data_IF_873828085479
#
_entry.id   IF_873828085479
#
_cell.length_a   1.000
_cell.length_b   1.000
_cell.length_c   1.000
_cell.angle_alpha   90.00
_cell.angle_beta   90.00
_cell.angle_gamma   90.00
#
_symmetry.space_group_name_H-M   'P 1'
#
loop_
_entity.id
_entity.type
_entity.pdbx_description
1 polymer ?
#
# COMPACT_ATOMS: atom_id res chain seq x y z
N UNK A 1 -9.49 2.32 -7.47
CA UNK A 1 -9.02 1.10 -7.49
C UNK A 1 -8.24 0.51 -7.41
N UNK A 2 -7.75 -0.70 -6.81
CA UNK A 2 -6.49 -1.43 -7.60
C UNK A 2 -7.24 -2.51 -8.50
N UNK A 3 -7.07 -2.32 -9.46
CA UNK A 3 -7.63 -2.85 -10.54
C UNK A 3 -6.79 -4.39 -10.32
N UNK A 4 -5.98 -5.18 -9.85
CA UNK A 4 -5.44 -6.66 -9.56
C UNK A 4 -6.38 -6.65 -8.65
N UNK A 5 -6.50 -6.33 -7.37
CA UNK A 5 -7.37 -7.17 -6.42
C UNK A 5 -8.67 -7.28 -6.64
N UNK A 6 -9.31 -5.95 -7.39
CA UNK A 6 -10.70 -6.89 -8.16
C UNK A 6 -10.46 -7.86 -9.14
N UNK A 7 -9.98 -7.50 -10.10
CA UNK A 7 -9.39 -8.87 -10.88
C UNK A 7 -9.50 -10.37 -10.63
N UNK A 8 -8.68 -10.44 -9.19
CA UNK A 8 -8.84 -11.87 -8.02
C UNK A 8 -9.76 -12.10 -7.65
N UNK A 9 -10.96 -10.73 -6.98
CA UNK A 9 -11.84 -11.49 -6.23
C UNK A 9 -13.02 -11.39 -7.40
N UNK A 10 -13.42 -10.58 -8.67
CA UNK A 10 -14.37 -11.09 -9.06
C UNK A 10 -14.56 -11.43 -10.51
N UNK A 11 -13.13 -11.85 -10.89
CA UNK A 11 -12.54 -12.27 -12.46
C UNK A 11 -12.18 -13.64 -12.20
N UNK A 12 -11.04 -14.02 -11.60
CA UNK A 12 -10.29 -15.20 -11.10
C UNK A 12 -10.42 -16.23 -10.26
N UNK A 13 -11.41 -15.74 -9.35
CA UNK A 13 -11.73 -16.46 -8.22
C UNK A 13 -13.47 -16.89 -7.79
N UNK A 14 -13.77 -15.91 -9.05
CA UNK A 14 -15.45 -15.71 -9.15
C UNK A 14 -15.54 -16.33 -9.88
N UNK A 15 -15.98 -15.24 -11.03
CA UNK A 15 -16.27 -16.15 -12.78
C UNK A 15 -15.59 -17.09 -13.12
N UNK A 16 -14.46 -16.88 -13.66
CA UNK A 16 -13.40 -18.12 -13.62
C UNK A 16 -13.49 -19.24 -12.87
N UNK A 17 -13.57 -19.29 -11.45
CA UNK A 17 -13.63 -20.28 -10.51
C UNK A 17 -14.98 -20.88 -11.14
N UNK A 18 -16.28 -20.42 -10.54
CA UNK A 18 -17.29 -20.68 -11.08
C UNK A 18 -17.67 -21.57 -12.42
N UNK A 19 -16.79 -21.29 -13.52
CA UNK A 19 -16.73 -22.13 -14.73
C UNK A 19 -15.79 -22.93 -14.97
N UNK A 20 -14.81 -22.91 -13.93
CA UNK A 20 -14.20 -24.18 -13.71
C UNK A 20 -14.78 -25.24 -13.24
N UNK A 21 -15.17 -24.84 -11.81
CA UNK A 21 -16.30 -26.08 -11.19
C UNK A 21 -17.64 -27.03 -11.99
N UNK A 22 -18.16 -25.60 -12.69
CA UNK A 22 -18.83 -26.11 -13.54
C UNK A 22 -18.49 -27.45 -14.76
N UNK A 23 -17.14 -27.31 -15.41
CA UNK A 23 -16.44 -27.95 -16.02
C UNK A 23 -15.93 -29.73 -15.50
N UNK A 24 -15.71 -29.43 -14.05
CA UNK A 24 -15.76 -30.29 -13.50
C UNK A 24 -14.36 -30.42 -12.57
N UNK A 25 -13.78 -29.38 -12.28
CA UNK A 25 -12.62 -29.01 -11.42
C UNK A 25 -12.99 -28.96 -10.13
N UNK A 26 -12.17 -29.46 -9.30
CA UNK A 26 -12.50 -29.42 -7.63
C UNK A 26 -11.41 -27.94 -7.23
N UNK A 27 -10.20 -27.63 -8.13
CA UNK A 27 -9.92 -26.37 -7.27
C UNK A 27 -9.50 -25.58 -8.88
N UNK A 28 -8.92 -24.50 -8.24
CA UNK A 28 -8.14 -22.89 -9.26
C UNK A 28 -6.65 -22.79 -8.81
N UNK A 29 -5.85 -23.51 -9.14
CA UNK A 29 -4.64 -23.45 -9.36
C UNK A 29 -3.84 -21.88 -9.74
N UNK A 30 -2.98 -20.91 -9.03
CA UNK A 30 -2.36 -19.65 -9.39
C UNK A 30 -1.09 -19.69 -9.16
N UNK A 31 -0.76 -19.02 -9.91
CA UNK A 31 0.89 -18.79 -9.86
C UNK A 31 1.12 -17.38 -8.69
N UNK A 32 0.55 -17.18 -8.37
CA UNK A 32 0.76 -16.08 -6.84
C UNK A 32 1.69 -16.83 -5.80
N UNK A 33 2.66 -15.73 -5.35
CA UNK A 33 3.28 -15.85 -4.13
C UNK A 33 2.81 -15.82 -2.80
N UNK A 34 1.64 -16.22 -2.64
CA UNK A 34 0.76 -16.61 -1.11
C UNK A 34 0.76 -18.30 -0.61
N UNK A 35 0.64 -18.19 0.31
CA UNK A 35 0.42 -19.76 1.08
C UNK A 35 -1.14 -20.01 1.47
N UNK A 36 -1.28 -20.67 1.90
CA UNK A 36 -2.65 -21.29 2.48
C UNK A 36 -2.40 -22.22 3.64
N UNK A 37 -3.29 -22.26 4.69
CA UNK A 37 -3.36 -23.00 5.73
C UNK A 37 -4.71 -23.35 6.02
N UNK A 38 -4.65 -24.02 6.89
CA UNK A 38 -6.38 -24.76 7.33
C UNK A 38 -6.43 -24.90 8.64
N UNK A 39 -7.36 -24.52 9.26
CA UNK A 39 -7.86 -24.06 11.06
C UNK A 39 -8.87 -24.95 11.14
N UNK A 40 -8.80 -25.66 12.25
CA UNK A 40 -10.79 -26.05 12.69
C UNK A 40 -11.10 -25.14 13.48
N UNK A 41 -12.34 -24.55 13.31
CA UNK A 41 -12.78 -23.41 14.51
C UNK A 41 -13.57 -24.25 15.15
N UNK A 42 -13.45 -23.96 16.82
CA UNK A 42 -14.09 -24.42 17.81
C UNK A 42 -15.64 -25.19 17.52
N UNK A 43 -16.70 -24.53 15.93
CA UNK A 43 -17.18 -25.39 16.00
C UNK A 43 -17.48 -26.33 14.92
N UNK A 44 -15.84 -26.64 14.66
CA UNK A 44 -15.70 -28.17 13.96
C UNK A 44 -15.43 -27.37 11.81
N UNK A 45 -15.97 -26.48 11.98
CA UNK A 45 -15.71 -25.38 10.51
C UNK A 45 -14.21 -25.53 10.20
N UNK A 46 -14.26 -25.86 9.18
CA UNK A 46 -12.62 -25.70 8.34
C UNK A 46 -11.98 -23.97 8.18
N UNK A 47 -11.41 -23.63 8.74
CA UNK A 47 -11.18 -22.01 8.10
C UNK A 47 -9.91 -21.92 7.65
N UNK A 48 -9.78 -21.12 5.99
CA UNK A 48 -8.94 -21.24 5.38
C UNK A 48 -8.06 -19.58 5.33
N UNK A 49 -6.97 -19.92 5.97
CA UNK A 49 -6.12 -18.55 6.51
C UNK A 49 -4.94 -18.10 4.55
N UNK A 50 -5.27 -16.73 4.39
CA UNK A 50 -4.04 -16.35 3.36
C UNK A 50 -3.20 -16.00 4.50
N UNK A 51 -1.99 -16.76 3.77
CA UNK A 51 -0.26 -16.01 4.28
C UNK A 51 0.12 -15.32 3.17
N UNK A 52 1.33 -15.06 3.85
CA UNK A 52 2.27 -14.22 2.99
C UNK A 52 3.18 -15.44 1.97
N UNK A 53 3.40 -14.62 1.12
CA UNK A 53 4.90 -15.99 0.31
C UNK A 53 5.63 -16.10 1.03
N UNK A 54 6.66 -17.16 0.93
CA UNK A 54 8.12 -17.18 1.59
C UNK A 54 9.22 -16.34 0.80
N UNK A 55 8.69 -15.71 -0.40
CA UNK A 55 9.32 -14.63 -1.20
C UNK A 55 9.08 -13.46 -0.66
N UNK A 56 9.72 -12.46 -0.05
CA UNK A 56 9.72 -10.93 0.67
C UNK A 56 9.48 -10.43 -0.22
N UNK A 57 10.05 -10.77 -1.39
CA UNK A 57 10.25 -9.67 -2.22
C UNK A 57 8.98 -10.16 -3.65
N UNK A 58 8.47 -11.12 -3.47
CA UNK A 58 7.46 -11.56 -4.26
C UNK A 58 6.04 -11.92 -3.65
N UNK A 59 5.86 -11.44 -2.27
CA UNK A 59 4.64 -11.85 -1.82
C UNK A 59 3.27 -10.84 -2.70
N UNK A 60 2.76 -11.73 -2.95
CA UNK A 60 1.01 -11.10 -3.78
C UNK A 60 0.34 -11.18 -2.95
N UNK A 61 0.52 -11.68 -1.66
CA UNK A 61 -1.16 -11.80 -0.50
C UNK A 61 -2.20 -10.86 -0.57
N UNK A 62 -1.37 -9.54 -0.67
CA UNK A 62 -2.09 -8.02 -0.68
C UNK A 62 -3.17 -7.89 -2.18
N UNK A 63 -2.72 -8.70 -3.22
CA UNK A 63 -3.95 -8.63 -4.30
C UNK A 63 -4.76 -9.72 -3.89
N UNK A 64 -4.66 -10.86 -3.07
CA UNK A 64 -5.84 -11.60 -2.49
C UNK A 64 -6.59 -10.72 -1.27
N UNK A 65 -6.31 -9.76 -0.87
CA UNK A 65 -6.63 -9.24 0.33
C UNK A 65 -8.35 -9.45 0.59
N UNK A 66 -8.82 -9.53 -0.82
CA UNK A 66 -10.39 -9.57 -1.07
C UNK A 66 -11.08 -11.23 -1.22
N UNK A 67 -10.00 -11.73 -0.60
CA UNK A 67 -11.02 -13.08 -1.17
C UNK A 67 -11.77 -13.90 0.00
N UNK A 68 -13.04 -14.38 -0.33
CA UNK A 68 -13.56 -15.14 0.96
C UNK A 68 -13.30 -16.39 1.31
N UNK A 69 -13.84 -17.09 2.18
CA UNK A 69 -13.64 -18.71 2.42
C UNK A 69 -13.77 -19.38 1.46
N UNK A 70 -15.09 -18.97 1.20
CA UNK A 70 -15.78 -20.00 -0.24
C UNK A 70 -14.33 -19.76 -1.19
N UNK A 71 -14.02 -18.65 -1.46
CA UNK A 71 -12.84 -18.36 -2.54
C UNK A 71 -11.66 -19.40 -2.27
N UNK A 72 -11.08 -19.39 -1.28
CA UNK A 72 -9.79 -19.58 -0.57
C UNK A 72 -9.66 -21.04 -0.35
N UNK A 73 -10.97 -21.63 -0.15
CA UNK A 73 -11.44 -23.08 0.46
C UNK A 73 -10.99 -23.79 -0.96
N UNK A 74 -10.97 -23.18 -2.36
CA UNK A 74 -10.80 -23.75 -3.48
C UNK A 74 -9.91 -23.07 -4.70
N UNK A 75 -8.83 -22.32 -3.64
CA UNK A 75 -7.38 -21.65 -4.60
C UNK A 75 -6.21 -22.22 -3.86
N UNK A 76 -5.48 -23.14 -4.87
CA UNK A 76 -4.28 -23.24 -4.66
C UNK A 76 -3.21 -22.75 -5.08
N UNK A 77 -2.11 -22.37 -4.07
CA UNK A 77 -0.92 -21.58 -4.37
C UNK A 77 0.68 -22.48 -4.79
N UNK A 78 0.69 -23.05 -5.54
CA UNK A 78 1.74 -24.11 -5.66
C UNK A 78 2.89 -23.47 -5.44
N UNK A 79 3.09 -22.13 -5.85
CA UNK A 79 4.62 -21.75 -5.90
C UNK A 79 4.77 -20.73 -4.83
N UNK A 80 4.19 -20.60 -3.77
CA UNK A 80 3.52 -19.56 -2.34
C UNK A 80 5.14 -19.79 -1.80
N UNK A 81 5.63 -21.30 -1.51
CA UNK A 81 6.20 -22.07 -0.10
C UNK A 81 7.73 -21.57 -1.11
N UNK A 82 7.93 -21.38 -2.38
CA UNK A 82 9.05 -20.77 -3.10
C UNK A 82 9.86 -19.71 -3.27
N UNK A 83 10.87 -19.49 -3.20
CA UNK A 83 11.85 -17.99 -3.83
C UNK A 83 11.35 -18.20 -5.01
N UNK A 84 11.48 -17.17 -5.52
CA UNK A 84 11.48 -16.69 -7.07
C UNK A 84 12.63 -17.26 -7.93
N UNK A 85 13.84 -17.31 -7.55
CA UNK A 85 14.70 -17.88 -8.01
C UNK A 85 14.52 -19.69 -8.12
N UNK A 86 13.89 -20.17 -7.39
CA UNK A 86 14.15 -21.59 -7.37
C UNK A 86 12.98 -22.23 -8.46
N UNK A 87 12.02 -20.89 -8.42
CA UNK A 87 10.49 -20.95 -9.63
C UNK A 87 11.09 -20.97 -10.78
N UNK A 88 12.55 -20.13 -11.00
CA UNK A 88 12.97 -20.07 -12.15
C UNK A 88 13.76 -21.23 -12.41
N UNK A 89 14.82 -21.74 -11.33
CA UNK A 89 15.44 -23.20 -11.91
C UNK A 89 14.48 -23.97 -12.13
N UNK A 90 13.89 -24.91 -11.54
CA UNK A 90 12.59 -25.39 -11.87
C UNK A 90 12.60 -25.50 -13.27
N UNK A 91 11.42 -24.18 -13.33
CA UNK A 91 11.12 -24.13 -15.15
C UNK A 91 12.45 -24.67 -15.87
N UNK A 92 13.48 -24.14 -15.51
CA UNK A 92 14.10 -24.58 -16.54
C UNK A 92 14.97 -25.83 -16.41
N UNK A 93 14.53 -26.16 -15.27
CA UNK A 93 15.09 -27.96 -15.44
C UNK A 93 14.19 -29.31 -16.49
N UNK A 94 12.71 -28.00 -16.78
CA UNK A 94 11.66 -28.70 -17.31
C UNK A 94 11.61 -28.26 -18.43
N UNK A 95 12.81 -27.37 -18.96
CA UNK A 95 12.55 -27.18 -19.44
C UNK A 95 11.21 -26.15 -20.61
N UNK A 96 10.71 -25.84 -19.65
CA UNK A 96 9.16 -24.44 -20.31
C UNK A 96 9.89 -23.54 -20.98
N UNK A 97 8.96 -23.31 -21.95
CA UNK A 97 9.07 -22.33 -22.89
C UNK A 97 9.01 -20.78 -22.12
N UNK A 98 8.33 -20.53 -21.09
CA UNK A 98 8.58 -19.30 -20.07
C UNK A 98 9.42 -19.70 -19.48
N UNK A 99 10.48 -20.22 -19.17
CA UNK A 99 11.37 -20.37 -18.02
C UNK A 99 12.29 -18.79 -17.69
N UNK A 100 12.43 -18.35 -19.04
CA UNK A 100 13.45 -16.61 -19.50
C UNK A 100 12.01 -15.85 -19.41
N UNK A 101 11.21 -15.67 -19.40
CA UNK A 101 10.06 -15.00 -19.54
C UNK A 101 10.09 -13.96 -18.49
N UNK A 102 10.51 -12.70 -18.45
CA UNK A 102 10.45 -11.32 -17.18
C UNK A 102 9.14 -11.21 -16.89
N UNK A 103 9.38 -11.00 -15.78
CA UNK A 103 7.60 -10.38 -14.71
C UNK A 103 6.50 -9.76 -15.68
N UNK A 104 5.60 -10.38 -15.57
CA UNK A 104 4.37 -9.53 -16.09
C UNK A 104 4.52 -7.78 -15.73
N UNK A 105 4.45 -7.00 -16.50
CA UNK A 105 4.04 -5.37 -16.12
C UNK A 105 2.72 -4.92 -16.63
N UNK A 106 1.83 -4.88 -16.03
CA UNK A 106 0.80 -4.62 -17.00
C UNK A 106 -0.44 -4.92 -16.01
N UNK A 107 -1.80 -4.84 -16.12
CA UNK A 107 -3.08 -5.12 -16.11
C UNK A 107 -2.97 -6.44 -16.79
N UNK A 108 -3.78 -7.39 -15.61
CA UNK A 108 -3.84 -8.85 -15.75
C UNK A 108 -5.22 -8.59 -16.87
N UNK A 109 -4.38 -9.61 -18.27
CA UNK A 109 -5.64 -9.70 -19.33
C UNK A 109 -5.64 -8.31 -20.25
N UNK A 110 -4.92 -7.27 -20.07
CA UNK A 110 -4.89 -6.55 -20.87
C UNK A 110 -3.37 -6.08 -21.46
N UNK A 111 -2.37 -6.40 -20.42
CA UNK A 111 -1.24 -6.38 -20.57
C UNK A 111 -0.57 -5.36 -20.51
N UNK A 112 1.05 -5.05 -20.94
CA UNK A 112 1.52 -3.85 -20.80
C UNK A 112 0.53 -2.42 -21.56
N UNK A 113 -0.22 -1.83 -21.08
CA UNK A 113 -0.28 -0.37 -21.34
C UNK A 113 -0.17 0.94 -20.54
N UNK A 114 -0.09 1.83 -21.37
CA UNK A 114 0.33 2.64 -20.78
C UNK A 114 -0.89 3.68 -20.34
N UNK A 115 -0.86 3.16 -19.08
CA UNK A 115 -2.34 3.93 -18.24
C UNK A 115 -2.75 5.08 -18.68
N UNK A 116 -2.39 6.70 -19.01
CA UNK A 116 -2.87 7.60 -19.46
C UNK A 116 -3.32 7.52 -20.79
N UNK A 117 -2.83 6.69 -21.61
CA UNK A 117 -3.59 6.47 -22.82
C UNK A 117 -4.52 5.93 -23.00
N UNK A 118 -4.18 4.80 -22.04
CA UNK A 118 -5.27 3.64 -22.24
C UNK A 118 -7.00 4.53 -21.43
N UNK A 119 -6.54 5.20 -20.39
CA UNK A 119 -7.61 6.02 -19.73
C UNK A 119 -8.68 7.34 -21.15
N UNK A 120 -7.61 8.02 -21.50
CA UNK A 120 -7.96 8.78 -22.50
C UNK A 120 -8.57 8.30 -23.65
N UNK A 121 -9.27 7.03 -24.00
CA UNK A 121 -10.03 6.36 -24.80
C UNK A 121 -11.36 6.55 -24.16
N UNK A 122 -11.43 6.63 -22.76
CA UNK A 122 -12.46 6.44 -22.16
C UNK A 122 -13.19 7.69 -21.53
N UNK A 123 -12.04 8.65 -21.00
CA UNK A 123 -12.14 9.78 -20.34
C UNK A 123 -11.49 11.21 -21.42
N UNK A 124 -11.81 12.28 -21.99
CA UNK A 124 -11.67 13.08 -22.49
C UNK A 124 -10.40 14.17 -21.81
N UNK A 125 -9.62 14.40 -22.48
CA UNK A 125 -8.49 15.17 -21.56
C UNK A 125 -8.94 16.53 -21.63
N UNK A 126 -9.22 17.58 -20.34
CA UNK A 126 -9.53 18.65 -20.24
C UNK A 126 -8.48 19.11 -19.43
N UNK A 127 -7.84 20.60 -20.11
CA UNK A 127 -7.04 21.39 -19.68
C UNK A 127 -7.31 22.29 -18.36
N UNK A 128 -6.79 21.57 -16.98
CA UNK A 128 -7.00 22.31 -16.08
C UNK A 128 -5.92 23.25 -15.04
N UNK A 129 -5.53 23.48 -13.99
CA UNK A 129 -4.60 24.42 -12.91
C UNK A 129 -3.91 23.87 -12.29
N UNK A 130 -2.77 23.58 -12.12
CA UNK A 130 -1.98 23.46 -11.13
C UNK A 130 -1.72 24.52 -9.97
N UNK A 131 -2.21 24.54 -9.03
CA UNK A 131 -1.97 24.92 -7.78
C UNK A 131 -0.63 24.32 -6.46
N UNK A 132 0.22 25.41 -6.71
CA UNK A 132 1.21 25.00 -5.25
C UNK A 132 0.60 25.12 -3.98
N UNK A 133 0.86 24.54 -3.02
CA UNK A 133 0.34 24.67 -1.37
C UNK A 133 1.87 24.96 -1.05
N UNK A 134 2.04 25.89 -0.18
CA UNK A 134 3.28 25.57 0.88
C UNK A 134 3.52 25.02 1.96
N UNK A 135 4.43 24.34 2.01
CA UNK A 135 4.81 23.20 3.62
C UNK A 135 4.32 23.76 4.56
N UNK A 136 4.37 25.22 4.74
CA UNK A 136 3.60 26.14 5.81
C UNK A 136 2.24 26.52 5.94
N UNK A 137 1.72 26.19 5.13
CA UNK A 137 0.23 26.16 5.20
C UNK A 137 -0.27 26.32 6.42
N UNK A 138 -1.04 26.89 6.65
CA UNK A 138 -1.78 26.64 8.21
C UNK A 138 -2.37 26.07 8.95
N UNK A 139 -3.11 25.25 7.65
CA UNK A 139 -4.08 23.91 7.97
C UNK A 139 -3.23 22.93 8.41
N UNK A 140 -1.95 22.55 8.37
CA UNK A 140 -0.82 21.25 8.81
C UNK A 140 -0.83 21.27 10.13
N UNK A 141 -0.52 22.40 10.69
CA UNK A 141 -0.61 22.14 12.44
C UNK A 141 -1.68 21.90 13.12
N UNK A 142 -2.95 22.39 12.52
CA UNK A 142 -4.39 21.98 13.27
C UNK A 142 -4.74 20.45 13.16
N UNK A 143 -4.37 19.26 12.79
CA UNK A 143 -4.33 18.09 12.40
C UNK A 143 -3.25 17.47 14.01
N UNK A 144 -2.15 18.19 14.59
CA UNK A 144 -1.43 18.01 15.19
C UNK A 144 -1.78 18.25 16.42
N UNK A 145 -2.19 19.31 17.00
CA UNK A 145 -2.98 19.83 18.01
C UNK A 145 -3.91 19.31 18.81
N UNK A 146 -4.42 18.57 18.09
CA UNK A 146 -5.82 17.66 18.37
C UNK A 146 -5.18 16.32 19.43
N UNK A 147 -4.39 15.68 18.97
CA UNK A 147 -3.59 15.11 19.62
C UNK A 147 -2.90 15.62 20.83
N UNK A 148 -3.36 15.53 21.76
CA UNK A 148 -2.65 15.98 23.43
C UNK A 148 -1.47 15.97 23.63
N UNK A 149 -0.95 17.15 24.00
CA UNK A 149 0.26 17.17 24.68
C UNK A 149 1.25 16.15 25.11
N UNK A 150 2.05 15.32 24.29
CA UNK A 150 2.77 14.56 24.61
C UNK A 150 4.03 15.53 25.13
N UNK A 151 4.04 15.64 26.65
CA UNK A 151 5.47 16.18 26.91
C UNK A 151 6.46 16.71 26.03
N UNK A 152 7.57 17.50 25.45
CA UNK A 152 8.71 17.66 25.34
C UNK A 152 9.50 16.91 26.02
N UNK A 153 9.69 15.67 25.83
CA UNK A 153 11.30 15.30 26.10
C UNK A 153 11.74 15.55 25.08
N UNK A 154 13.01 16.13 25.96
CA UNK A 154 14.10 17.24 25.27
C UNK A 154 14.96 16.47 23.76
N UNK A 155 14.57 17.70 22.88
CA UNK A 155 15.23 17.51 21.44
C UNK A 155 16.99 17.96 21.79
N UNK A 156 17.65 16.99 22.53
CA UNK A 156 18.93 17.89 22.68
C UNK A 156 19.54 17.91 20.71
N UNK A 157 19.97 18.92 20.50
CA UNK A 157 20.90 19.83 19.23
C UNK A 157 21.92 18.53 18.86
N UNK A 158 21.94 17.70 18.14
CA UNK A 158 23.36 16.81 17.77
C UNK A 158 23.78 17.72 16.53
N UNK A 159 24.74 18.28 17.16
CA UNK A 159 25.69 18.91 15.72
C UNK A 159 25.83 17.74 15.16
N UNK A 160 25.61 17.77 13.72
CA UNK A 160 26.62 17.28 12.50
C UNK A 160 27.32 18.12 12.16
N UNK A 161 28.70 17.40 12.50
CA UNK A 161 29.89 17.76 11.49
C UNK A 161 30.11 17.35 10.18
N UNK A 162 30.26 18.42 9.77
CA UNK A 162 30.44 18.18 7.95
C UNK A 162 31.64 17.16 7.60
N UNK A 163 31.74 15.76 7.51
CA UNK A 163 32.83 15.60 6.92
C UNK A 163 33.40 15.60 5.53
N UNK A 164 34.62 16.37 5.79
CA UNK A 164 35.40 16.74 4.48
C UNK A 164 35.85 15.92 3.15
N UNK A 165 35.21 15.84 2.53
CA UNK A 165 35.18 14.71 0.77
C UNK A 165 36.20 15.25 0.66
N UNK A 166 37.67 14.69 0.25
CA UNK A 166 38.84 15.00 -0.63
C UNK A 166 39.70 13.67 -0.08
N UNK A 167 39.43 12.69 -1.51
CA UNK A 167 40.78 12.08 -2.07
C UNK A 167 39.80 10.69 -2.34
N UNK A 168 39.81 10.76 -4.00
CA UNK A 168 39.63 9.40 -4.91
C UNK A 168 41.51 9.18 -5.37
N UNK A 169 41.52 7.86 -5.44
CA UNK A 169 42.42 7.32 -5.56
C UNK A 169 41.97 6.35 -7.27
N UNK A 170 42.24 6.85 -7.87
CA UNK A 170 42.43 6.10 -9.36
C UNK A 170 43.03 4.78 -9.48
N UNK A 171 42.07 3.55 -9.63
CA UNK A 171 43.06 2.41 -10.40
C UNK A 171 42.78 1.12 -9.87
N UNK A 172 42.05 0.06 -10.51
CA UNK A 172 42.53 -1.11 -11.01
C UNK A 172 41.15 -2.18 -11.12
N UNK A 173 41.12 -2.56 -12.06
CA UNK A 173 40.51 -3.42 -13.31
C UNK A 173 40.04 -5.06 -12.58
N UNK A 174 39.01 -6.15 -12.97
CA UNK A 174 38.43 -6.79 -11.87
C UNK A 174 39.49 -8.30 -12.01
N UNK A 175 39.02 -9.51 -11.29
CA UNK A 175 38.60 -10.54 -11.43
C UNK A 175 38.61 -11.46 -10.13
N UNK A 176 37.81 -12.24 -10.86
CA UNK A 176 37.28 -13.54 -10.03
C UNK A 176 37.75 -13.73 -8.87
N UNK A 177 36.73 -13.41 -7.79
CA UNK A 177 36.08 -15.14 -7.10
C UNK A 177 35.26 -14.75 -5.79
N UNK A 178 34.42 -15.94 -6.05
CA UNK A 178 33.84 -16.56 -4.82
C UNK A 178 33.27 -16.30 -4.14
N UNK A 179 32.08 -16.71 -3.85
CA UNK A 179 31.61 -17.20 -2.47
C UNK A 179 31.71 -16.24 -1.23
N UNK A 180 30.66 -15.71 -0.98
CA UNK A 180 30.46 -15.17 0.67
C UNK A 180 28.77 -15.02 0.87
N UNK A 181 28.45 -15.93 1.84
CA UNK A 181 27.26 -15.83 2.53
C UNK A 181 26.45 -14.80 2.61
N UNK A 182 25.54 -14.22 2.11
CA UNK A 182 24.46 -13.58 2.80
C UNK A 182 24.49 -13.29 4.07
N UNK A 183 24.16 -12.30 4.87
CA UNK A 183 24.01 -12.31 6.02
C UNK A 183 22.87 -12.62 6.67
N UNK A 184 22.26 -13.00 6.84
CA UNK A 184 20.29 -13.48 7.57
C UNK A 184 20.05 -12.43 8.14
N UNK A 185 19.14 -11.85 7.25
CA UNK A 185 18.19 -10.45 8.44
C UNK A 185 18.27 -10.81 9.45
N UNK A 186 18.72 -10.35 10.80
CA UNK A 186 18.69 -10.36 11.94
C UNK A 186 17.96 -9.35 12.00
N UNK A 187 16.14 -10.25 12.82
CA UNK A 187 15.90 -9.64 14.07
C UNK A 187 15.60 -8.04 13.53
N UNK A 188 14.53 -7.23 13.13
CA UNK A 188 14.68 -5.87 13.35
C UNK A 188 14.16 -5.40 14.69
N UNK A 189 14.93 -4.60 15.30
CA UNK A 189 14.76 -4.23 16.55
C UNK A 189 13.34 -3.89 16.69
N UNK A 190 12.40 -4.11 17.68
CA UNK A 190 10.97 -4.34 17.83
C UNK A 190 10.95 -2.67 18.57
N UNK A 191 10.52 -1.60 17.65
CA UNK A 191 10.23 -0.46 18.14
C UNK A 191 9.57 -0.35 18.96
N UNK A 192 10.01 -0.22 20.19
CA UNK A 192 9.42 0.07 21.41
C UNK A 192 7.80 1.20 21.17
N UNK A 193 6.82 0.53 20.95
CA UNK A 193 5.63 1.46 20.53
C UNK A 193 5.70 2.70 22.50
N UNK A 194 5.92 4.01 21.99
CA UNK A 194 5.48 4.80 22.78
C UNK A 194 3.91 4.46 23.48
N UNK A 195 3.75 4.50 24.63
CA UNK A 195 2.51 3.94 25.12
C UNK A 195 2.04 5.04 25.27
N UNK A 196 0.86 5.35 24.78
CA UNK A 196 0.20 6.22 24.69
C UNK A 196 -0.72 6.40 26.32
N UNK A 197 -1.19 7.71 26.62
CA UNK A 197 -1.70 7.92 27.75
C UNK A 197 -2.86 7.27 28.34
N UNK A 198 -4.03 7.67 26.69
CA UNK A 198 -4.98 6.93 27.22
C UNK A 198 -5.65 6.64 25.37
N UNK A 199 -6.33 6.24 25.25
CA UNK A 199 -7.28 5.47 23.79
C UNK A 199 -7.79 6.76 23.44
N UNK A 200 -7.46 7.35 21.55
CA UNK A 200 -7.91 7.78 21.22
C UNK A 200 -9.68 8.37 20.98
N UNK A 201 -10.04 9.35 21.04
CA UNK A 201 -11.66 9.55 20.73
C UNK A 201 -12.07 9.32 19.24
N UNK A 202 -13.28 8.78 18.84
CA UNK A 202 -13.69 8.64 17.73
C UNK A 202 -13.36 10.27 16.77
N UNK A 203 -13.74 11.37 17.67
CA UNK A 203 -13.39 12.93 16.56
C UNK A 203 -12.06 12.97 16.43
N UNK A 204 -10.89 13.09 17.23
CA UNK A 204 -9.54 12.39 17.25
C UNK A 204 -9.17 11.59 16.11
N UNK A 205 -10.18 10.00 15.91
CA UNK A 205 -9.58 9.61 14.87
C UNK A 205 -9.83 9.61 13.52
N UNK A 206 -11.46 10.28 13.38
CA UNK A 206 -11.86 11.13 12.38
C UNK A 206 -10.62 12.28 11.56
N UNK A 207 -10.29 13.11 12.92
CA UNK A 207 -9.67 14.54 12.45
C UNK A 207 -7.99 13.87 12.00
N UNK A 208 -7.60 12.65 12.44
CA UNK A 208 -6.22 12.28 11.89
C UNK A 208 -6.41 11.62 10.19
N UNK A 209 -7.89 10.82 10.24
CA UNK A 209 -7.93 10.34 9.42
C UNK A 209 -8.48 11.29 7.66
N UNK A 210 -8.93 12.56 8.30
CA UNK A 210 -9.86 13.19 7.19
C UNK A 210 -8.43 13.89 6.36
N UNK A 211 -8.56 13.90 4.76
CA UNK A 211 -7.66 13.90 3.58
C UNK A 211 -7.92 15.98 4.27
N UNK A 212 -6.69 16.42 3.48
CA UNK A 212 -6.53 17.96 4.11
C UNK A 212 -7.11 18.37 2.26
N UNK A 213 -8.05 19.15 2.53
CA UNK A 213 -8.83 20.01 1.76
C UNK A 213 -8.76 21.04 1.19
N UNK A 214 -7.84 21.27 -0.02
CA UNK A 214 -7.72 22.28 -0.41
C UNK A 214 -8.40 23.18 -1.57
N UNK A 215 -8.46 24.55 -1.72
CA UNK A 215 -9.02 25.70 -2.46
C UNK A 215 -7.59 26.66 -3.41
N UNK A 216 -8.43 27.06 -4.62
CA UNK A 216 -7.56 27.59 -5.53
C UNK A 216 -6.58 28.74 -4.50
N UNK A 217 -7.44 29.53 -3.57
CA UNK A 217 -7.23 30.65 -2.75
C UNK A 217 -6.35 30.27 -1.79
N UNK A 218 -5.75 28.51 -1.42
CA UNK A 218 -5.09 28.39 -0.12
C UNK A 218 -3.58 27.97 -1.15
N UNK A 219 -3.57 28.07 -2.46
CA UNK A 219 -2.14 27.82 -3.57
C UNK A 219 -1.62 28.75 -4.57
N UNK A 220 -1.44 28.96 -5.15
CA UNK A 220 -0.81 29.91 -6.25
C UNK A 220 -0.65 28.98 -7.50
N UNK A 221 -1.67 29.36 -8.66
CA UNK A 221 -1.22 28.96 -10.24
C UNK A 221 -0.01 28.58 -10.34
N UNK A 222 0.69 27.54 -10.78
CA UNK A 222 1.92 27.21 -11.61
C UNK A 222 2.13 26.77 -12.50
N UNK A 223 1.39 26.23 -13.13
CA UNK A 223 1.01 25.68 -14.57
C UNK A 223 -0.53 25.25 -14.68
N UNK A 224 -0.21 24.08 -15.84
CA UNK A 224 -1.66 23.86 -16.26
C UNK A 224 -1.49 21.89 -16.24
N UNK A 225 -2.30 21.11 -16.76
CA UNK A 225 -2.82 20.05 -16.72
C UNK A 225 -3.73 19.39 -17.91
N UNK A 226 -3.55 18.44 -18.15
CA UNK A 226 -4.40 17.69 -19.69
C UNK A 226 -5.82 17.08 -18.28
N UNK A 227 -6.31 17.28 -17.29
CA UNK A 227 -7.01 16.51 -16.86
C UNK A 227 -6.77 15.91 -15.18
N UNK A 228 -7.52 16.10 -14.43
CA UNK A 228 -7.46 15.93 -12.87
C UNK A 228 -7.41 14.81 -12.64
N UNK A 229 -8.23 13.87 -13.33
CA UNK A 229 -8.30 12.46 -13.26
C UNK A 229 -7.57 11.63 -13.44
N UNK A 230 -6.22 12.38 -14.11
CA UNK A 230 -5.13 11.56 -15.16
C UNK A 230 -3.76 11.28 -13.55
N UNK A 231 -4.15 12.05 -12.86
CA UNK A 231 -3.22 12.37 -11.32
C UNK A 231 -3.59 11.61 -10.31
N UNK A 232 -2.80 10.98 -9.48
CA UNK A 232 -2.22 10.60 -8.30
C UNK A 232 -1.97 11.01 -7.21
N UNK A 233 -2.73 11.10 -6.15
CA UNK A 233 -1.73 11.88 -4.84
C UNK A 233 -0.50 10.91 -4.71
N UNK A 234 0.70 11.78 -4.21
CA UNK A 234 1.91 11.32 -4.12
C UNK A 234 2.65 11.34 -5.47
N UNK A 235 2.34 11.44 -6.76
CA UNK A 235 2.43 11.04 -8.16
C UNK A 235 3.62 12.53 -8.10
N UNK A 236 4.96 12.10 -8.70
CA UNK A 236 5.94 12.66 -9.18
C UNK A 236 5.90 13.36 -10.95
N UNK A 237 6.16 12.08 -11.29
CA UNK A 237 6.26 12.24 -12.68
C UNK A 237 5.29 12.70 -13.34
N UNK A 238 5.60 13.33 -14.68
CA UNK A 238 3.90 13.99 -15.60
C UNK A 238 3.65 15.16 -15.20
N UNK A 239 4.14 15.77 -14.58
CA UNK A 239 3.52 17.05 -14.46
C UNK A 239 3.89 18.31 -14.95
N UNK A 240 4.68 18.01 -16.05
CA UNK A 240 5.23 18.98 -16.89
C UNK A 240 5.85 20.57 -16.45
N UNK A 241 6.38 20.35 -14.97
CA UNK A 241 6.28 22.05 -14.26
C UNK A 241 7.70 22.08 -13.57
N UNK A 242 8.53 22.58 -14.15
CA UNK A 242 10.26 22.64 -14.38
C UNK A 242 10.43 24.17 -13.38
N UNK A 243 11.52 23.99 -13.20
CA UNK A 243 12.46 25.40 -12.70
C UNK A 243 12.12 25.58 -10.96
N UNK A 244 11.93 24.32 -10.58
CA UNK A 244 12.27 24.09 -9.01
C UNK A 244 13.22 23.64 -8.50
N UNK A 245 13.63 23.67 -6.97
CA UNK A 245 14.75 23.62 -6.14
C UNK A 245 14.13 21.79 -6.08
N UNK A 246 13.23 20.94 -5.57
CA UNK A 246 13.24 19.63 -5.39
C UNK A 246 11.96 19.73 -6.57
N UNK A 247 11.36 17.96 -6.14
CA UNK A 247 10.45 17.95 -6.94
C UNK A 247 9.05 18.21 -6.66
N UNK A 248 8.09 18.14 -7.56
CA UNK A 248 6.76 18.53 -7.28
C UNK A 248 6.20 17.33 -6.91
N UNK A 249 5.35 17.08 -5.92
CA UNK A 249 4.34 15.77 -5.80
C UNK A 249 2.95 16.53 -5.43
N UNK A 250 1.56 15.35 -5.99
CA UNK A 250 0.53 15.93 -5.88
C UNK A 250 -0.24 15.37 -4.48
N UNK A 251 -0.70 16.39 -4.23
CA UNK A 251 -1.28 16.38 -2.83
C UNK A 251 -2.50 15.80 -2.57
N UNK A 252 -3.61 16.47 -3.61
CA UNK A 252 -4.70 16.26 -4.05
C UNK A 252 -5.15 16.65 -5.66
N UNK A 253 -6.33 15.91 -5.91
CA UNK A 253 -6.91 16.47 -7.30
C UNK A 253 -8.51 16.31 -6.85
N UNK A 254 -8.88 17.86 -7.52
CA UNK A 254 -10.49 18.21 -7.45
C UNK A 254 -10.57 17.81 -8.97
N UNK A 255 -11.48 17.03 -8.59
CA UNK A 255 -12.13 16.08 -10.51
C UNK A 255 -12.92 17.10 -11.38
N UNK A 256 -13.93 17.96 -10.45
CA UNK A 256 -15.20 18.84 -10.74
C UNK A 256 -14.78 19.92 -11.17
N UNK A 257 -13.39 20.95 -10.38
CA UNK A 257 -12.92 21.82 -10.59
C UNK A 257 -12.03 22.11 -11.96
N UNK A 258 -11.64 20.56 -12.06
CA UNK A 258 -9.87 20.01 -12.69
C UNK A 258 -8.86 21.21 -12.21
N UNK A 259 -8.41 20.63 -11.03
CA UNK A 259 -7.57 21.63 -10.53
C UNK A 259 -6.34 20.25 -9.78
N UNK A 260 -5.21 20.52 -9.79
CA UNK A 260 -4.08 19.90 -8.85
C UNK A 260 -3.55 20.42 -7.99
N UNK A 261 -3.20 20.02 -6.89
CA UNK A 261 -3.00 20.92 -5.83
C UNK A 261 -1.41 19.93 -5.70
N UNK A 262 -0.44 20.70 -5.88
CA UNK A 262 0.96 20.23 -5.52
C UNK A 262 1.61 20.64 -3.94
N UNK A 263 2.49 20.11 -3.99
CA UNK A 263 3.79 20.64 -3.46
C UNK A 263 5.10 20.39 -3.06
N UNK A 264 5.96 21.22 -3.25
CA UNK A 264 7.50 20.72 -3.08
C UNK A 264 8.08 20.10 -2.28
N UNK A 265 9.30 19.10 -2.45
CA UNK A 265 10.07 18.48 -1.11
C UNK A 265 9.07 16.88 -1.07
N UNK A 266 9.66 15.65 -0.98
CA UNK A 266 9.24 14.73 -0.55
C UNK A 266 9.23 14.91 0.80
N UNK A 267 9.79 15.61 1.52
CA UNK A 267 8.65 15.92 2.85
C UNK A 267 7.67 16.74 3.45
N UNK A 268 7.35 17.14 2.45
CA UNK A 268 5.99 18.35 2.04
C UNK A 268 4.77 17.34 3.26
N UNK A 269 4.39 18.04 4.36
CA UNK A 269 3.33 17.80 5.35
C UNK A 269 2.24 16.99 4.74
N UNK A 270 2.15 17.70 3.26
CA UNK A 270 0.82 17.19 2.44
C UNK A 270 0.55 16.13 2.01
N UNK A 271 1.64 15.56 2.27
CA UNK A 271 1.82 14.35 1.84
C UNK A 271 1.64 13.10 2.73
N UNK A 272 1.55 13.40 3.82
CA UNK A 272 1.68 12.77 4.92
C UNK A 272 0.11 12.37 6.24
N UNK A 273 -0.35 11.32 6.27
CA UNK A 273 -1.49 11.58 7.33
C UNK A 273 -1.07 10.00 8.47
N UNK A 274 -1.80 10.31 9.80
CA UNK A 274 -1.48 9.35 10.37
C UNK A 274 -2.27 8.36 10.71
N UNK A 275 -3.51 8.68 10.24
CA UNK A 275 -4.79 7.61 10.02
C UNK A 275 -5.75 7.58 8.83
N UNK A 276 -6.31 6.59 8.67
CA UNK A 276 -7.26 6.61 7.58
C UNK A 276 -8.66 5.52 7.59
N UNK A 277 -9.28 5.94 7.12
CA UNK A 277 -10.92 5.65 7.51
C UNK A 277 -11.43 4.61 6.19
N UNK A 278 -11.90 3.59 6.88
CA UNK A 278 -12.75 2.62 6.43
C UNK A 278 -14.32 2.56 6.92
N UNK A 279 -14.95 2.54 5.50
CA UNK A 279 -16.42 2.70 5.99
C UNK A 279 -17.29 1.27 5.77
N UNK A 280 -17.75 1.12 7.10
CA UNK A 280 -18.46 -0.51 7.41
C UNK A 280 -18.42 -1.39 6.71
N UNK A 281 -18.99 -0.91 5.37
CA UNK A 281 -19.17 -1.73 4.34
C UNK A 281 -18.35 -2.63 3.21
N UNK A 282 -17.08 -1.76 3.76
CA UNK A 282 -15.80 -2.06 3.06
C UNK A 282 -14.97 -2.71 3.71
N UNK A 283 -14.98 -3.26 5.18
CA UNK A 283 -14.40 -3.85 5.67
C UNK A 283 -14.39 -5.18 4.95
N UNK A 284 -13.65 -6.02 5.24
CA UNK A 284 -13.41 -7.30 4.59
C UNK A 284 -12.59 -8.20 5.64
N UNK A 285 -12.81 -9.24 6.44
CA UNK A 285 -12.26 -10.47 7.10
C UNK A 285 -11.91 -11.49 5.98
N UNK A 286 -11.09 -11.99 5.61
CA UNK A 286 -10.21 -13.20 5.46
C UNK A 286 -10.55 -14.29 6.15
N UNK A 287 -9.94 -14.26 7.66
CA UNK A 287 -10.33 -14.97 8.90
C UNK A 287 -11.40 -14.44 9.69
N UNK A 288 -12.56 -15.41 9.55
CA UNK A 288 -13.87 -14.86 10.43
C UNK A 288 -13.45 -14.65 12.08
N UNK A 289 -12.63 -15.66 12.26
CA UNK A 289 -11.89 -16.12 14.24
C UNK A 289 -11.54 -14.26 14.36
N UNK A 290 -11.23 -13.93 13.78
CA UNK A 290 -10.16 -12.88 13.62
C UNK A 290 -11.08 -11.39 13.76
N UNK A 291 -12.41 -11.43 13.22
CA UNK A 291 -13.38 -10.43 13.27
C UNK A 291 -13.20 -9.33 14.65
N UNK A 292 -13.13 -8.00 14.02
CA UNK A 292 -13.60 -7.51 15.61
C UNK A 292 -14.96 -6.53 15.69
N UNK A 293 -15.39 -6.50 16.53
CA UNK A 293 -16.81 -6.01 17.10
C UNK A 293 -16.44 -4.73 16.92
N UNK A 294 -17.86 -3.70 17.00
CA UNK A 294 -17.94 -2.02 17.01
C UNK A 294 -17.43 -2.01 18.63
N UNK A 295 -16.52 -1.08 18.95
CA UNK A 295 -16.22 -0.69 20.21
C UNK A 295 -14.22 -1.14 20.62
N UNK A 296 -14.08 -2.43 19.54
CA UNK A 296 -12.75 -3.19 19.80
C UNK A 296 -11.60 -2.55 19.10
N UNK A 297 -10.32 -2.76 19.54
CA UNK A 297 -9.28 -2.48 18.88
C UNK A 297 -8.52 -3.59 19.03
N UNK A 298 -7.72 -3.54 17.95
CA UNK A 298 -6.46 -4.69 17.84
C UNK A 298 -5.22 -4.12 16.75
N UNK A 299 -3.67 -4.29 17.23
CA UNK A 299 -2.77 -3.88 16.78
C UNK A 299 -2.60 -4.76 15.48
N UNK A 300 -1.64 -4.42 14.20
CA UNK A 300 -1.78 -5.32 13.30
C UNK A 300 -0.46 -4.23 12.33
N UNK A 301 0.24 -5.40 11.45
CA UNK A 301 1.02 -5.20 10.36
C UNK A 301 0.38 -4.94 9.26
N UNK A 302 0.29 -3.21 8.60
CA UNK A 302 -0.12 -2.99 7.93
C UNK A 302 0.18 -2.35 6.40
N UNK A 303 -0.41 -3.10 5.15
CA UNK A 303 0.28 -1.80 4.04
C UNK A 303 -0.80 -1.54 3.28
N UNK A 304 -0.96 -0.27 2.89
CA UNK A 304 -1.66 0.38 2.17
C UNK A 304 -1.47 0.22 0.11
N UNK A 305 -0.36 -0.42 -0.32
CA UNK A 305 0.09 -0.57 -1.27
C UNK A 305 0.93 -1.92 -1.74
N UNK A 306 0.61 -2.33 -2.46
CA UNK A 306 1.58 -3.15 -2.77
C UNK A 306 3.10 -3.31 -2.76
N UNK A 307 4.04 -3.76 -2.21
CA UNK A 307 5.69 -3.66 -2.28
C UNK A 307 5.78 -2.53 -0.94
N UNK A 308 4.89 -1.96 -0.62
CA UNK A 308 5.17 -1.26 0.64
C UNK A 308 5.59 -2.26 1.72
N UNK A 309 6.61 -1.81 2.79
CA UNK A 309 7.00 -2.56 4.19
C UNK A 309 5.70 -2.88 4.98
N UNK A 310 5.50 -3.69 5.71
CA UNK A 310 4.53 -3.38 6.66
C UNK A 310 4.74 -2.30 8.36
N UNK A 311 3.49 -1.84 8.06
CA UNK A 311 4.12 -0.74 8.77
C UNK A 311 2.90 -0.78 10.74
N UNK A 312 3.45 -0.14 11.67
CA UNK A 312 2.72 -0.64 12.77
C UNK A 312 1.48 0.01 12.74
N UNK A 313 0.53 -0.74 13.03
CA UNK A 313 -0.90 0.42 13.11
C UNK A 313 -2.17 0.18 14.03
N UNK A 314 -2.64 0.79 14.61
CA UNK A 314 -3.76 -0.17 15.82
C UNK A 314 -4.93 0.36 14.57
N UNK A 315 -6.03 -0.66 14.36
CA UNK A 315 -7.34 -0.89 14.06
C UNK A 315 -8.14 -1.25 14.95
N UNK A 316 -8.98 0.53 15.02
CA UNK A 316 -10.56 0.87 15.86
C UNK A 316 -11.65 0.50 14.68
N UNK A 317 -12.67 -0.36 15.44
CA UNK A 317 -13.80 -0.77 14.80
C UNK A 317 -15.15 0.84 15.97
N UNK A 318 -15.09 1.06 15.06
CA UNK A 318 -16.30 2.84 15.41
C UNK A 318 -17.87 1.93 14.71
N UNK A 319 -18.59 2.53 15.25
CA UNK A 319 -19.91 2.61 14.76
C UNK A 319 -20.08 3.66 13.22
N UNK A 320 -19.59 4.31 13.39
CA UNK A 320 -19.53 5.18 12.09
C UNK A 320 -18.45 4.46 11.10
N UNK A 321 -17.55 4.13 11.39
CA UNK A 321 -16.36 3.73 10.15
C UNK A 321 -15.15 2.36 11.24
N UNK A 322 -14.44 2.06 10.68
CA UNK A 322 -13.08 1.82 11.07
C UNK A 322 -12.21 2.75 10.88
N UNK A 323 -10.92 2.68 11.78
CA UNK A 323 -10.22 3.38 11.41
C UNK A 323 -8.63 2.96 11.92
N UNK A 324 -7.82 3.10 10.86
CA UNK A 324 -6.67 2.14 11.24
C UNK A 324 -5.42 3.54 11.30
N UNK A 325 -4.88 3.42 12.82
CA UNK A 325 -3.80 4.60 13.50
C UNK A 325 -2.83 4.41 13.42
N UNK A 326 -1.70 4.63 12.41
CA UNK A 326 -0.18 4.14 11.92
C UNK A 326 0.72 4.74 13.39
N UNK A 327 1.91 4.02 13.67
CA UNK A 327 2.69 4.24 14.39
C UNK A 327 3.35 5.87 13.74
N UNK A 328 3.91 5.87 13.17
CA UNK A 328 4.15 6.59 11.85
C UNK A 328 3.23 7.29 10.42
N UNK A 329 3.35 8.97 10.18
CA UNK A 329 2.76 9.23 9.44
C UNK A 329 3.07 8.61 7.94
N UNK A 330 1.41 8.06 7.19
CA UNK A 330 2.27 7.52 5.80
C UNK A 330 1.68 8.21 4.60
N UNK A 331 2.94 8.23 3.88
CA UNK A 331 2.85 8.87 2.66
C UNK A 331 1.61 8.21 1.79
N UNK A 332 1.30 9.34 1.22
CA UNK A 332 -0.03 9.44 0.08
C UNK A 332 -0.98 8.32 0.54
N UNK A 333 -2.07 8.26 1.58
CA UNK A 333 -3.06 8.00 1.59
C UNK A 333 -4.11 7.81 0.65
N UNK A 334 -4.51 7.20 -0.56
CA UNK A 334 -5.29 7.65 -1.32
C UNK A 334 -7.01 6.61 -1.37
N UNK A 335 -7.32 7.71 -1.37
CA UNK A 335 -9.00 6.96 -1.37
C UNK A 335 -9.17 5.83 -2.28
N UNK A 336 -10.00 4.70 -2.31
CA UNK A 336 -10.19 3.50 -3.51
C UNK A 336 -8.83 2.79 -3.42
N UNK A 337 -8.00 2.67 -2.82
CA UNK A 337 -6.65 1.88 -2.30
C UNK A 337 -7.38 0.89 -1.45
N UNK A 338 -7.09 -0.31 -1.41
CA UNK A 338 -6.62 -1.05 -0.10
C UNK A 338 -5.89 -1.05 1.19
N UNK A 339 -6.21 -0.92 2.32
CA UNK A 339 -5.57 -1.25 3.23
C UNK A 339 -5.43 -2.59 3.88
N UNK A 340 -4.60 -3.28 3.90
CA UNK A 340 -4.36 -4.81 4.14
C UNK A 340 -3.58 -4.93 5.42
N UNK A 341 -4.47 -5.92 7.07
CA UNK A 341 -3.73 -6.13 7.63
C UNK A 341 -3.49 -7.55 8.15
N UNK A 342 -2.01 -7.58 8.54
CA UNK A 342 -1.24 -8.94 8.80
C UNK A 342 -1.24 -8.73 10.35
N UNK A 343 -1.21 -10.15 10.66
CA UNK A 343 -0.70 -10.54 12.28
C UNK A 343 -0.08 -11.69 12.08
N UNK A 344 1.35 -11.43 11.93
CA UNK A 344 2.70 -12.25 11.49
C UNK A 344 2.57 -12.37 9.96
N UNK A 345 2.44 -13.71 9.52
CA UNK A 345 2.40 -13.61 8.24
C UNK A 345 1.45 -13.76 7.73
N UNK A 346 -0.08 -14.25 8.70
CA UNK A 346 -1.64 -14.41 8.12
C UNK A 346 -1.76 -12.64 7.83
N UNK A 347 -2.59 -12.82 6.46
CA UNK A 347 -3.28 -11.74 6.50
C UNK A 347 -4.42 -11.87 6.54
N UNK A 348 -4.71 -10.94 7.50
CA UNK A 348 -6.29 -11.24 8.20
C UNK A 348 -7.31 -10.62 7.64
N UNK A 349 -7.25 -9.12 7.19
CA UNK A 349 -8.28 -8.89 6.92
C UNK A 349 -7.80 -7.54 6.05
N UNK A 350 -8.90 -6.59 5.21
CA UNK A 350 -8.48 -5.63 4.54
C UNK A 350 -10.01 -4.45 4.54
N UNK A 351 -9.65 -3.79 3.63
CA UNK A 351 -11.05 -2.68 3.75
C UNK A 351 -10.45 -1.36 2.33
N UNK A 352 -11.40 -0.92 1.73
CA UNK A 352 -11.12 0.32 1.24
C UNK A 352 -11.28 1.55 1.93
N UNK A 353 -9.84 2.01 1.54
CA UNK A 353 -9.70 3.65 1.58
C UNK A 353 -11.21 4.62 1.51
N UNK A 354 -11.80 5.13 2.52
CA UNK A 354 -12.42 5.93 2.48
C UNK A 354 -12.11 7.75 1.36
N UNK A 355 -12.20 8.36 1.41
CA UNK A 355 -12.58 9.67 1.51
C UNK A 355 -12.62 10.07 2.79
#
# INVERSE_FOLDING_TARGET
PNPDVLCNREIKFDVFLKEALKLGADFVATGHYCRKAEETAPDGRTIYKLLAGSDPNKDQSYFLCQLSQEQLSRALFPVGHLLKPEVRRIAEQMKLATAKRKDSQGICFVGKVDLPVFLQQKLEAKTGNVHEIKSDWSKYGQAVSLVGKTEEAGMGTAERTVADKSAIPSGMNPANTDSTECPNPATAPTATAAKRSSMPTDAELAALAAPYRYTVRDGKKIGQHNGAHFYTIGQRKGLGIGGRKESLFVLATDVEQNVIYVGEGDDHPGLYRRALRIAPSELHWIDPLRELKTGESRRFDVRIRYRQPLQGAELFIRSDAAYLLFDEPQRGITPGQFAAWYDGDELVGSGVIAE
#
